data_IF_287176306733
#
_entry.id   IF_287176306733
#
_cell.length_a   1.000
_cell.length_b   1.000
_cell.length_c   1.000
_cell.angle_alpha   90.00
_cell.angle_beta   90.00
_cell.angle_gamma   90.00
#
_symmetry.space_group_name_H-M   'P 1'
#
loop_
_entity.id
_entity.type
_entity.pdbx_description
1 polymer ?
#
# COMPACT_ATOMS: atom_id res chain seq x y z
N UNK A 1 10.50 -17.78 -35.20
CA UNK A 1 9.50 -16.14 -35.11
C UNK A 1 8.83 -16.74 -33.46
N UNK A 2 8.18 -18.12 -33.91
CA UNK A 2 7.60 -19.25 -32.46
C UNK A 2 8.85 -18.73 -31.00
N UNK A 3 9.80 -18.26 -31.03
CA UNK A 3 10.58 -18.42 -29.79
C UNK A 3 10.62 -17.06 -29.55
N UNK A 4 10.58 -15.89 -29.95
CA UNK A 4 10.75 -14.39 -29.87
C UNK A 4 8.95 -13.82 -29.15
N UNK A 5 7.88 -14.96 -29.54
CA UNK A 5 6.72 -14.78 -29.25
C UNK A 5 6.43 -15.22 -28.04
N UNK A 6 7.08 -16.55 -27.77
CA UNK A 6 6.72 -17.45 -26.76
C UNK A 6 7.60 -16.50 -25.54
N UNK A 7 9.03 -15.91 -25.83
CA UNK A 7 9.68 -15.09 -24.81
C UNK A 7 9.24 -13.86 -24.38
N UNK A 8 8.38 -13.69 -25.29
CA UNK A 8 7.46 -12.17 -24.88
C UNK A 8 6.29 -12.25 -23.98
N UNK A 9 5.88 -13.61 -24.47
CA UNK A 9 4.21 -13.79 -23.56
C UNK A 9 5.30 -14.51 -22.46
N UNK A 10 5.93 -14.85 -21.90
CA UNK A 10 6.58 -15.29 -20.67
C UNK A 10 7.01 -13.97 -19.65
N UNK A 11 7.48 -13.18 -20.97
CA UNK A 11 8.05 -11.43 -19.81
C UNK A 11 6.86 -10.78 -19.63
N UNK A 12 5.85 -10.61 -20.64
CA UNK A 12 3.94 -10.39 -20.21
C UNK A 12 3.32 -10.85 -18.83
N UNK A 13 3.54 -12.32 -18.91
CA UNK A 13 3.26 -13.09 -18.01
C UNK A 13 3.80 -12.65 -16.65
N UNK A 14 4.93 -12.73 -16.48
CA UNK A 14 5.97 -12.53 -15.10
C UNK A 14 5.63 -10.65 -15.11
N UNK A 15 5.17 -10.00 -15.75
CA UNK A 15 5.50 -8.47 -15.75
C UNK A 15 3.97 -8.56 -15.59
N UNK A 16 2.68 -9.73 -15.17
CA UNK A 16 1.54 -9.57 -14.54
C UNK A 16 1.28 -10.36 -13.35
N UNK A 17 2.83 -11.03 -12.62
CA UNK A 17 2.62 -11.22 -11.26
C UNK A 17 1.91 -10.01 -10.64
N UNK A 18 0.71 -9.75 -9.76
CA UNK A 18 0.65 -8.49 -9.16
C UNK A 18 1.33 -9.13 -7.42
N UNK A 19 2.46 -8.76 -7.90
CA UNK A 19 3.78 -8.62 -7.11
C UNK A 19 3.55 -8.53 -5.19
N UNK A 20 3.25 -9.46 -4.41
CA UNK A 20 3.36 -9.77 -3.11
C UNK A 20 2.91 -8.01 -2.46
N UNK A 21 1.39 -7.68 -1.90
CA UNK A 21 1.19 -6.31 -1.02
C UNK A 21 2.77 -6.77 0.04
N UNK A 22 3.49 -5.68 0.04
CA UNK A 22 4.56 -6.05 1.36
C UNK A 22 3.73 -5.46 2.41
N UNK A 23 3.85 -6.44 3.60
CA UNK A 23 3.09 -5.87 5.05
C UNK A 23 4.50 -5.19 5.63
N UNK A 24 5.25 -4.52 5.24
CA UNK A 24 6.29 -3.72 6.32
C UNK A 24 5.91 -2.81 7.01
N UNK A 25 6.35 -2.65 8.22
CA UNK A 25 5.89 -1.46 9.21
C UNK A 25 6.24 0.28 8.34
N UNK A 26 6.34 0.20 7.46
CA UNK A 26 6.62 1.53 6.59
C UNK A 26 5.45 1.33 5.76
N UNK A 27 5.41 0.52 4.99
CA UNK A 27 4.27 0.19 4.35
C UNK A 27 2.68 0.60 5.01
N UNK A 28 3.04 -0.11 5.95
CA UNK A 28 1.35 0.02 6.93
C UNK A 28 0.79 1.52 7.64
N UNK A 29 2.25 2.00 7.81
CA UNK A 29 2.42 3.81 8.46
C UNK A 29 1.66 4.61 6.88
N UNK A 30 2.38 3.92 5.76
CA UNK A 30 2.39 5.10 4.78
C UNK A 30 0.49 4.89 4.20
N UNK A 31 0.39 3.80 3.97
CA UNK A 31 -1.39 3.61 4.18
C UNK A 31 -1.94 4.06 4.61
N UNK A 32 -1.95 4.17 6.10
CA UNK A 32 -2.62 4.58 6.94
C UNK A 32 -2.52 6.18 6.38
N UNK A 33 -1.54 6.89 6.44
CA UNK A 33 -1.34 8.48 6.40
C UNK A 33 -2.23 9.06 5.21
N UNK A 34 -1.94 7.73 4.07
CA UNK A 34 -2.36 8.69 3.07
C UNK A 34 -4.28 8.58 3.06
N UNK A 35 -4.56 7.43 3.32
CA UNK A 35 -6.18 7.72 4.44
C UNK A 35 -6.18 8.55 5.03
N UNK A 36 -5.25 9.14 5.17
CA UNK A 36 -5.55 10.36 6.58
C UNK A 36 -6.06 9.51 7.84
N UNK A 37 -5.95 8.72 8.32
CA UNK A 37 -6.20 8.19 9.53
C UNK A 37 -5.02 7.97 10.70
N UNK A 38 -5.95 8.40 12.00
CA UNK A 38 -4.71 8.17 13.11
C UNK A 38 -4.54 6.57 13.42
N UNK A 39 -4.02 6.06 13.96
CA UNK A 39 -3.62 5.05 14.21
C UNK A 39 -5.06 4.77 15.33
N UNK A 40 -5.72 4.88 15.98
CA UNK A 40 -6.88 4.74 16.35
C UNK A 40 -8.07 4.69 15.09
N UNK A 41 -8.60 5.40 14.34
CA UNK A 41 -9.28 5.42 13.18
C UNK A 41 -8.98 4.41 12.67
N UNK A 42 -7.53 4.17 11.86
CA UNK A 42 -7.26 2.84 11.26
C UNK A 42 -7.56 1.58 12.09
N UNK A 43 -7.05 1.45 13.54
CA UNK A 43 -7.75 0.37 13.82
C UNK A 43 -9.38 0.06 14.01
N UNK A 44 -10.14 1.04 13.94
CA UNK A 44 -11.59 1.16 14.05
C UNK A 44 -11.84 0.24 12.89
N UNK A 45 -11.53 1.50 11.36
CA UNK A 45 -11.21 0.83 10.34
C UNK A 45 -10.95 -0.58 9.92
N UNK A 46 -10.29 -1.16 10.07
CA UNK A 46 -9.80 -2.39 10.33
C UNK A 46 -10.54 -3.63 10.87
N UNK A 47 -11.33 -3.14 11.82
CA UNK A 47 -11.82 -4.11 13.09
C UNK A 47 -10.71 -4.36 14.06
N UNK A 48 -9.96 -3.81 14.55
CA UNK A 48 -9.13 -4.05 15.42
C UNK A 48 -8.34 -3.01 16.15
N UNK A 49 -7.21 -3.28 17.17
CA UNK A 49 -7.71 -2.10 18.34
C UNK A 49 -5.97 -1.48 17.69
N UNK A 50 -5.73 -0.07 17.89
CA UNK A 50 -4.92 0.88 18.00
C UNK A 50 -3.49 0.29 18.81
N UNK A 51 -3.42 -0.19 19.64
CA UNK A 51 -2.16 -1.20 19.91
C UNK A 51 -1.44 -1.56 19.05
N UNK A 52 -2.82 -2.80 17.86
CA UNK A 52 -2.21 -3.77 17.35
C UNK A 52 -1.55 -3.21 16.04
N UNK A 53 -2.28 -2.07 15.52
CA UNK A 53 -1.51 -0.84 14.44
C UNK A 53 -0.19 -0.50 14.80
N UNK A 54 0.11 0.02 16.12
CA UNK A 54 1.50 0.75 16.89
C UNK A 54 2.14 -0.56 16.77
N UNK A 55 2.16 -1.97 17.09
CA UNK A 55 2.89 -3.10 16.68
C UNK A 55 3.24 -3.45 15.36
N UNK A 56 2.20 -2.90 14.61
CA UNK A 56 2.50 -3.39 12.72
C UNK A 56 3.41 -2.22 12.49
N UNK A 57 3.67 -1.10 12.92
CA UNK A 57 4.19 0.43 12.42
C UNK A 57 5.33 0.22 13.20
N UNK A 58 5.87 -0.97 13.79
CA UNK A 58 7.25 -0.48 14.80
C UNK A 58 7.64 -1.84 14.43
N UNK A 59 7.11 -2.97 13.54
CA UNK A 59 7.66 -4.15 13.46
C UNK A 59 7.92 -5.29 14.30
N UNK A 60 7.18 -4.89 15.90
CA UNK A 60 6.91 -6.14 16.91
C UNK A 60 6.16 -6.87 16.13
N UNK A 61 5.44 -7.07 15.55
CA UNK A 61 4.06 -8.24 14.79
C UNK A 61 3.93 -7.58 13.50
N UNK A 62 4.00 -8.54 12.70
CA UNK A 62 3.63 -8.64 11.07
C UNK A 62 1.95 -8.59 11.31
N UNK A 63 1.40 -7.31 10.44
CA UNK A 63 -0.15 -8.02 9.97
C UNK A 63 -0.30 -8.96 9.30
N UNK A 64 -1.11 -9.57 9.83
CA UNK A 64 -2.20 -11.02 9.11
C UNK A 64 -3.40 -10.35 9.02
N UNK A 65 -3.71 -9.89 7.64
CA UNK A 65 -4.96 -9.30 7.03
C UNK A 65 -5.57 -10.60 6.58
N UNK A 66 -7.09 -10.37 7.21
CA UNK A 66 -8.54 -11.48 6.80
C UNK A 66 -8.24 -10.67 5.29
N UNK A 67 -9.26 -11.81 4.32
CA UNK A 67 -9.47 -11.29 3.06
C UNK A 67 -9.99 -9.93 3.10
N UNK A 68 -11.68 -9.85 3.96
CA UNK A 68 -11.85 -8.70 4.35
C UNK A 68 -11.47 -7.36 4.21
N UNK A 69 -10.90 -7.71 5.24
CA UNK A 69 -9.18 -6.24 5.31
C UNK A 69 -8.84 -6.03 3.90
N UNK A 70 -8.25 -7.19 3.22
CA UNK A 70 -7.37 -6.70 2.47
C UNK A 70 -8.42 -5.72 1.20
N UNK A 71 -9.83 -6.54 1.19
CA UNK A 71 -10.77 -5.81 0.23
C UNK A 71 -11.17 -4.70 0.73
N UNK A 72 -11.25 -4.12 1.51
CA UNK A 72 -11.37 -2.42 1.96
C UNK A 72 -10.30 -1.85 1.84
N UNK A 73 -9.33 -2.13 2.12
CA UNK A 73 -7.71 -1.57 2.08
C UNK A 73 -7.89 -1.13 0.47
N UNK A 74 -7.89 -2.44 -0.31
CA UNK A 74 -7.72 -2.44 -2.01
C UNK A 74 -8.65 -0.99 -2.25
N UNK A 75 -10.20 -1.16 -1.73
CA UNK A 75 -11.83 -0.17 -2.25
C UNK A 75 -10.95 0.99 -1.80
N UNK A 76 -10.39 1.22 -0.77
CA UNK A 76 -10.22 2.80 -0.09
C UNK A 76 -9.27 3.24 -0.61
N UNK A 77 -8.01 2.61 -1.36
CA UNK A 77 -6.38 3.28 -1.62
C UNK A 77 -7.35 3.22 -3.67
N UNK A 78 -8.29 2.61 -3.75
CA UNK A 78 -8.65 2.98 -5.25
C UNK A 78 -9.48 4.11 -5.82
N UNK A 79 -10.18 4.80 -4.75
CA UNK A 79 -10.74 6.07 -4.61
C UNK A 79 -9.52 7.02 -4.91
N UNK A 80 -8.13 6.85 -3.82
CA UNK A 80 -7.06 7.87 -3.92
C UNK A 80 -6.35 7.40 -5.50
N UNK A 81 -6.92 6.72 -6.62
CA UNK A 81 -5.97 6.33 -7.85
C UNK A 81 -5.09 5.79 -7.13
N UNK A 82 -4.52 5.20 -6.12
CA UNK A 82 -3.39 4.28 -5.54
C UNK A 82 -4.23 3.12 -5.64
N UNK A 83 -3.13 1.96 -6.14
CA UNK A 83 -3.17 0.54 -6.54
C UNK A 83 -2.80 0.02 -4.65
N UNK A 84 -3.25 -1.10 -4.48
CA UNK A 84 -2.65 -1.48 -3.11
C UNK A 84 -1.32 -2.64 -3.66
N UNK A 85 -1.33 -3.04 -4.81
CA UNK A 85 0.12 -3.26 -5.40
C UNK A 85 1.45 -2.19 -6.14
N UNK A 86 0.58 -1.51 -5.63
CA UNK A 86 1.45 0.25 -6.14
C UNK A 86 2.93 0.10 -5.44
N UNK A 87 2.66 -0.18 -3.97
CA UNK A 87 3.84 -0.58 -2.98
C UNK A 87 4.53 -1.05 -2.84
N UNK A 88 4.73 -2.15 -4.00
CA UNK A 88 6.12 -3.13 -4.99
C UNK A 88 6.96 -1.93 -4.69
N UNK A 89 7.77 -1.48 -4.17
CA UNK A 89 9.48 -1.25 -4.04
C UNK A 89 9.58 0.39 -4.10
N UNK A 90 9.64 0.75 -3.19
CA UNK A 90 10.40 2.32 -2.53
C UNK A 90 11.68 1.97 -2.37
N UNK A 91 11.92 1.40 -3.64
CA UNK A 91 13.73 1.88 -3.39
C UNK A 91 13.74 3.87 -2.60
N UNK A 92 14.26 3.78 -2.20
CA UNK A 92 14.70 4.54 -1.41
C UNK A 92 15.52 5.68 -2.23
N UNK A 93 14.96 6.43 -3.41
CA UNK A 93 15.27 7.55 -3.91
C UNK A 93 13.96 8.44 -4.49
N UNK A 94 13.46 8.74 -3.70
CA UNK A 94 12.69 9.84 -4.20
C UNK A 94 12.92 11.01 -5.11
N UNK A 95 12.13 11.20 -5.85
CA UNK A 95 12.68 12.60 -6.59
C UNK A 95 11.92 13.09 -6.43
N UNK A 96 12.24 14.76 -6.05
CA UNK A 96 11.30 15.50 -5.49
C UNK A 96 9.87 16.33 -6.24
N UNK A 97 10.10 16.15 -7.50
CA UNK A 97 9.14 16.66 -8.18
C UNK A 97 7.31 16.05 -7.97
N UNK A 98 7.52 14.71 -7.44
CA UNK A 98 6.16 14.00 -7.62
C UNK A 98 5.23 14.39 -6.50
N UNK A 99 5.87 14.80 -5.13
CA UNK A 99 4.87 15.35 -3.91
C UNK A 99 4.12 16.83 -4.12
N UNK A 100 3.97 17.12 -5.19
CA UNK A 100 2.83 17.82 -5.58
C UNK A 100 1.54 17.59 -4.95
N UNK A 101 1.13 16.64 -4.82
CA UNK A 101 -0.60 16.35 -4.59
C UNK A 101 -0.71 15.96 -3.00
N UNK A 102 0.28 15.50 -2.69
CA UNK A 102 0.41 14.71 -0.95
C UNK A 102 0.06 16.07 0.30
N UNK A 103 1.02 17.04 -0.01
CA UNK A 103 1.00 18.11 0.74
C UNK A 103 -0.35 19.37 0.45
N UNK A 104 -1.08 18.81 -0.83
CA UNK A 104 -2.05 19.71 -0.60
C UNK A 104 -3.24 19.31 0.30
N UNK A 105 -3.47 18.18 0.18
CA UNK A 105 -4.86 17.70 1.11
C UNK A 105 -4.31 17.64 2.37
N UNK A 106 -3.36 17.61 3.30
CA UNK A 106 -2.59 17.25 4.58
C UNK A 106 -3.12 18.85 5.00
N UNK A 107 -3.01 19.61 3.98
CA UNK A 107 -2.93 21.29 4.35
C UNK A 107 -4.35 21.55 3.99
N UNK A 108 -5.22 21.12 3.95
CA UNK A 108 -7.38 21.42 3.74
C UNK A 108 -7.83 20.85 5.15
N UNK A 109 -6.99 19.93 5.76
CA UNK A 109 -8.09 19.56 6.83
C UNK A 109 -7.02 19.77 8.33
N UNK A 110 -6.38 20.91 8.74
CA UNK A 110 -6.05 21.46 9.55
C UNK A 110 -6.61 23.02 9.97
#
# INVERSE_FOLDING_TARGET
MENMEKSLALLKQELRKPAKFQKTPEIIKLIRVSLGYTQQDFGVFLGTQSTTVSRWETGKNQPIFTQDQVNLLDYELKKLGVDLFDFEGFDIKLKPHQYKFIKSHALAMA
#
